data_IF_466378178595
#
_entry.id   IF_466378178595
#
_cell.length_a   1.000
_cell.length_b   1.000
_cell.length_c   1.000
_cell.angle_alpha   90.00
_cell.angle_beta   90.00
_cell.angle_gamma   90.00
#
_symmetry.space_group_name_H-M   'P 1'
#
loop_
_entity.id
_entity.type
_entity.pdbx_description
1 polymer ?
#
# COMPACT_ATOMS: atom_id res chain seq x y z
N UNK A 1 49.54 -36.63 -47.13
CA UNK A 1 48.71 -36.02 -45.66
C UNK A 1 48.19 -37.10 -44.71
N UNK A 2 48.85 -36.70 -43.68
CA UNK A 2 47.93 -37.40 -42.24
C UNK A 2 46.67 -36.83 -42.15
N UNK A 3 46.02 -38.03 -42.45
CA UNK A 3 44.46 -38.15 -41.96
C UNK A 3 44.27 -37.62 -40.39
N UNK A 4 44.24 -36.32 -39.93
CA UNK A 4 44.31 -35.79 -38.73
C UNK A 4 43.15 -35.44 -37.88
N UNK A 5 42.01 -36.05 -39.07
CA UNK A 5 40.31 -36.33 -38.55
C UNK A 5 39.83 -36.61 -37.33
N UNK A 6 40.45 -37.88 -36.80
CA UNK A 6 40.19 -38.14 -35.59
C UNK A 6 41.05 -37.58 -34.05
N UNK A 7 41.81 -36.63 -34.43
CA UNK A 7 42.50 -35.96 -33.75
C UNK A 7 41.59 -35.43 -33.34
N UNK A 8 41.17 -34.45 -34.45
CA UNK A 8 40.09 -33.22 -34.28
C UNK A 8 39.05 -33.38 -33.45
N UNK A 9 38.42 -34.35 -34.23
CA UNK A 9 36.68 -34.32 -33.40
C UNK A 9 37.07 -34.89 -31.67
N UNK A 10 38.15 -35.53 -31.46
CA UNK A 10 38.38 -36.00 -30.08
C UNK A 10 38.44 -34.17 -29.48
N UNK A 11 39.37 -33.81 -30.21
CA UNK A 11 39.40 -32.46 -29.13
C UNK A 11 38.36 -31.85 -29.46
N UNK A 12 37.30 -31.63 -30.37
CA UNK A 12 36.38 -30.91 -30.49
C UNK A 12 35.14 -31.61 -29.27
N UNK A 13 35.32 -33.27 -29.24
CA UNK A 13 34.42 -33.45 -27.99
C UNK A 13 34.89 -33.15 -26.95
N UNK A 14 36.30 -33.35 -25.74
CA UNK A 14 36.86 -32.76 -25.49
C UNK A 14 36.35 -31.48 -24.88
N UNK A 15 36.42 -30.08 -25.95
CA UNK A 15 35.39 -29.25 -25.92
C UNK A 15 34.46 -28.81 -25.46
N UNK A 16 33.54 -29.80 -26.07
CA UNK A 16 32.28 -29.65 -25.65
C UNK A 16 31.72 -30.05 -24.40
N UNK A 17 32.47 -31.00 -23.90
CA UNK A 17 32.60 -32.10 -22.32
C UNK A 17 32.92 -30.69 -21.71
N UNK A 18 33.75 -29.97 -21.78
CA UNK A 18 34.50 -28.82 -21.01
C UNK A 18 33.03 -27.94 -20.77
N UNK A 19 32.98 -27.30 -21.92
CA UNK A 19 31.71 -26.43 -22.28
C UNK A 19 30.28 -26.86 -21.53
N UNK A 20 30.11 -28.51 -21.38
CA UNK A 20 28.59 -29.23 -20.57
C UNK A 20 29.09 -28.92 -19.25
N UNK A 21 30.50 -29.35 -18.79
CA UNK A 21 30.66 -28.96 -17.27
C UNK A 21 30.72 -27.92 -16.72
N UNK A 22 31.20 -27.05 -17.91
CA UNK A 22 31.73 -25.62 -17.17
C UNK A 22 30.08 -24.93 -17.09
N UNK A 23 28.92 -25.24 -18.10
CA UNK A 23 27.47 -25.05 -17.65
C UNK A 23 27.00 -25.65 -16.73
N UNK A 24 27.10 -26.85 -16.21
CA UNK A 24 26.41 -27.71 -15.47
C UNK A 24 27.23 -26.94 -14.06
N UNK A 25 28.26 -26.67 -13.91
CA UNK A 25 28.79 -25.69 -12.48
C UNK A 25 28.46 -24.60 -12.72
N UNK A 26 28.58 -23.73 -14.19
CA UNK A 26 27.23 -22.32 -13.33
C UNK A 26 25.88 -22.37 -13.41
N UNK A 27 25.15 -23.52 -13.70
CA UNK A 27 23.74 -23.66 -13.20
C UNK A 27 23.66 -24.57 -11.81
N UNK A 28 24.75 -24.81 -11.34
CA UNK A 28 24.81 -25.89 -9.80
C UNK A 28 24.81 -24.55 -8.89
N UNK A 29 25.48 -23.40 -9.47
CA UNK A 29 26.40 -22.89 -8.43
C UNK A 29 25.44 -20.98 -8.69
N UNK A 30 24.15 -21.14 -8.34
CA UNK A 30 23.32 -19.53 -8.86
C UNK A 30 23.97 -18.45 -7.66
N UNK A 31 23.98 -17.36 -7.91
CA UNK A 31 24.14 -16.17 -6.56
C UNK A 31 23.17 -16.37 -5.76
N UNK A 32 21.85 -16.77 -5.67
CA UNK A 32 21.15 -16.36 -4.63
C UNK A 32 21.57 -17.62 -3.34
N UNK A 33 22.19 -18.80 -3.56
CA UNK A 33 22.86 -19.67 -3.08
C UNK A 33 23.89 -19.09 -1.77
N UNK A 34 24.45 -17.96 -2.33
CA UNK A 34 25.87 -16.75 -1.67
C UNK A 34 24.66 -16.01 -0.65
N UNK A 35 23.64 -15.68 -0.68
CA UNK A 35 22.78 -14.77 0.13
C UNK A 35 21.96 -15.66 1.01
N UNK A 36 21.69 -17.29 0.77
CA UNK A 36 21.20 -17.69 1.80
C UNK A 36 22.35 -18.41 2.72
N UNK A 37 23.25 -18.73 2.24
CA UNK A 37 25.14 -19.25 2.97
C UNK A 37 24.79 -17.86 3.72
N UNK A 38 24.86 -17.39 3.46
CA UNK A 38 25.53 -15.59 4.10
C UNK A 38 24.71 -15.38 5.27
N UNK A 39 23.35 -15.67 5.04
CA UNK A 39 22.11 -15.26 6.17
C UNK A 39 22.38 -15.82 7.25
N UNK A 40 22.13 -17.29 6.97
CA UNK A 40 22.60 -18.37 7.86
C UNK A 40 23.33 -18.42 8.83
N UNK A 41 25.13 -18.32 8.30
CA UNK A 41 25.96 -17.48 9.12
C UNK A 41 25.86 -16.37 10.17
N UNK A 42 25.21 -15.24 9.65
CA UNK A 42 24.60 -14.09 10.24
C UNK A 42 23.63 -14.70 11.37
N UNK A 43 22.41 -15.66 10.97
CA UNK A 43 21.67 -15.58 11.90
C UNK A 43 21.97 -17.03 12.94
N UNK A 44 23.35 -17.63 13.02
CA UNK A 44 23.88 -18.86 13.43
C UNK A 44 24.95 -17.90 14.49
N UNK A 45 25.00 -16.27 14.43
CA UNK A 45 25.67 -15.84 15.19
C UNK A 45 25.43 -15.35 16.47
N UNK A 46 23.59 -15.21 16.65
CA UNK A 46 22.70 -15.16 17.31
C UNK A 46 22.20 -15.99 18.28
N UNK A 47 22.55 -17.13 17.66
CA UNK A 47 21.95 -18.00 18.85
C UNK A 47 22.94 -18.52 19.46
N UNK A 48 22.19 -18.53 20.52
CA UNK A 48 22.63 -18.42 22.53
C UNK A 48 23.89 -20.43 22.44
N UNK A 49 23.34 -21.51 21.83
CA UNK A 49 23.80 -22.70 22.08
C UNK A 49 24.68 -23.20 20.70
N UNK A 50 25.87 -23.89 20.91
CA UNK A 50 26.46 -24.60 19.56
C UNK A 50 25.61 -25.62 18.84
N UNK A 51 25.02 -26.15 19.46
CA UNK A 51 23.39 -26.72 18.98
C UNK A 51 22.20 -26.04 18.14
N UNK A 52 22.18 -25.19 18.36
CA UNK A 52 21.31 -23.95 17.65
C UNK A 52 22.15 -24.05 16.46
N UNK A 53 23.19 -23.58 16.51
CA UNK A 53 24.20 -22.71 15.72
C UNK A 53 24.65 -23.68 14.75
N UNK A 54 24.73 -25.37 14.72
CA UNK A 54 25.38 -26.11 13.58
C UNK A 54 23.31 -26.27 13.27
N UNK A 55 22.12 -26.30 13.85
CA UNK A 55 21.16 -26.31 13.16
C UNK A 55 20.89 -25.38 12.43
N UNK A 56 20.85 -23.86 12.46
CA UNK A 56 21.10 -22.53 11.45
C UNK A 56 22.18 -23.20 10.67
N UNK A 57 23.35 -23.08 10.78
CA UNK A 57 24.32 -23.59 9.29
C UNK A 57 24.05 -25.25 8.32
N UNK A 58 23.01 -26.04 9.34
CA UNK A 58 22.73 -26.71 8.25
C UNK A 58 21.56 -26.88 7.44
N UNK A 59 20.73 -25.18 7.38
CA UNK A 59 19.67 -25.05 7.35
C UNK A 59 19.60 -25.18 5.37
N UNK A 60 18.34 -25.81 5.09
CA UNK A 60 17.96 -26.22 3.73
C UNK A 60 18.83 -24.41 2.40
N UNK A 61 19.05 -24.73 1.71
CA UNK A 61 19.40 -23.74 0.89
C UNK A 61 18.57 -24.43 -0.44
N UNK A 62 17.42 -23.57 -0.89
CA UNK A 62 16.21 -23.43 -1.65
C UNK A 62 15.90 -22.23 -2.06
N UNK A 63 15.35 -22.36 -3.35
CA UNK A 63 14.43 -21.20 -3.50
C UNK A 63 13.05 -21.19 -3.20
N UNK A 64 12.94 -20.22 -2.52
CA UNK A 64 11.80 -19.79 -1.36
C UNK A 64 10.83 -18.62 -2.64
N UNK A 65 9.52 -19.09 -2.35
CA UNK A 65 8.30 -18.79 -3.21
C UNK A 65 7.11 -18.69 -2.81
N UNK A 66 6.74 -17.46 -2.97
CA UNK A 66 5.29 -16.69 -2.19
C UNK A 66 4.42 -17.38 -3.73
N UNK A 67 3.33 -17.90 -3.40
CA UNK A 67 2.35 -17.87 -4.44
C UNK A 67 0.88 -17.64 -4.36
N UNK A 68 0.82 -16.18 -5.01
CA UNK A 68 -0.41 -15.57 -4.70
C UNK A 68 -1.65 -15.59 -6.07
N UNK A 69 -2.29 -16.56 -5.64
CA UNK A 69 -2.82 -16.61 -6.91
C UNK A 69 -3.98 -15.71 -7.49
N UNK A 70 -4.60 -15.13 -6.36
CA UNK A 70 -5.78 -13.60 -6.45
C UNK A 70 -5.06 -12.68 -7.01
N UNK A 71 -3.84 -12.74 -7.42
CA UNK A 71 -3.12 -12.04 -8.54
C UNK A 71 -2.50 -12.67 -9.40
N UNK A 72 -2.29 -14.00 -9.56
CA UNK A 72 -1.44 -14.20 -10.77
C UNK A 72 -0.46 -14.41 -10.74
N UNK A 73 0.48 -14.29 -9.53
CA UNK A 73 1.82 -13.39 -9.26
C UNK A 73 2.79 -14.23 -8.12
N UNK A 74 3.63 -14.58 -8.68
CA UNK A 74 4.48 -15.99 -7.85
C UNK A 74 6.06 -14.59 -7.93
N UNK A 75 6.44 -14.86 -6.53
CA UNK A 75 7.26 -14.11 -5.74
C UNK A 75 8.36 -14.86 -5.28
N UNK A 76 9.59 -14.45 -5.60
CA UNK A 76 10.67 -15.23 -5.04
C UNK A 76 11.38 -14.69 -4.38
N UNK A 77 11.28 -13.46 -4.31
CA UNK A 77 12.60 -12.20 -3.58
C UNK A 77 13.08 -12.81 -2.38
N UNK A 78 12.48 -13.18 -1.34
CA UNK A 78 12.67 -13.93 -0.13
C UNK A 78 13.70 -15.26 -0.26
N UNK A 79 13.60 -15.22 -1.72
CA UNK A 79 15.04 -16.56 -1.64
C UNK A 79 16.54 -15.71 -1.37
N UNK A 80 16.42 -14.72 -1.24
CA UNK A 80 18.31 -13.55 -0.88
C UNK A 80 17.32 -12.97 0.33
N UNK A 81 16.62 -12.35 0.28
CA UNK A 81 15.74 -11.31 0.96
C UNK A 81 14.80 -11.86 2.68
N UNK A 82 16.08 -12.59 3.27
CA UNK A 82 15.55 -14.12 3.85
C UNK A 82 15.30 -13.32 5.74
N UNK A 83 16.24 -11.88 5.83
CA UNK A 83 15.69 -11.07 7.08
C UNK A 83 14.54 -10.13 7.18
N UNK A 84 13.84 -10.21 5.98
CA UNK A 84 12.35 -9.53 6.10
C UNK A 84 11.52 -9.29 7.12
N UNK A 85 11.42 -10.31 7.68
CA UNK A 85 10.02 -11.05 8.53
C UNK A 85 10.79 -11.24 9.73
N UNK A 86 12.04 -10.84 9.89
CA UNK A 86 12.53 -11.22 11.16
C UNK A 86 13.12 -10.22 12.12
N UNK A 87 12.73 -10.25 13.10
CA UNK A 87 12.93 -8.93 14.01
C UNK A 87 14.21 -8.68 14.62
N UNK A 88 14.94 -9.91 14.64
CA UNK A 88 16.02 -9.93 15.56
C UNK A 88 17.32 -9.50 14.17
N UNK A 89 17.08 -9.20 12.70
CA UNK A 89 17.78 -8.80 11.90
C UNK A 89 17.31 -7.11 11.93
N UNK A 90 17.38 -6.91 12.34
CA UNK A 90 16.75 -5.40 12.64
C UNK A 90 17.45 -4.19 12.44
N UNK A 91 18.63 -4.85 12.88
CA UNK A 91 20.61 -4.32 12.67
C UNK A 91 21.61 -4.43 11.19
N UNK A 92 21.41 -5.89 10.99
CA UNK A 92 21.57 -6.94 9.83
C UNK A 92 21.68 -5.64 8.11
N UNK A 93 22.90 -5.42 7.34
CA UNK A 93 23.03 -4.97 6.50
C UNK A 93 22.04 -5.68 5.31
N UNK A 94 21.55 -4.41 4.21
CA UNK A 94 21.17 -5.19 3.07
C UNK A 94 21.77 -6.46 2.49
N UNK A 95 20.98 -7.43 2.25
CA UNK A 95 19.32 -7.74 1.81
C UNK A 95 18.81 -8.05 2.80
N UNK A 96 19.67 -8.42 3.90
CA UNK A 96 18.74 -9.19 5.15
C UNK A 96 17.99 -8.03 6.57
N UNK A 97 18.14 -7.13 6.02
CA UNK A 97 17.52 -6.41 7.14
C UNK A 97 16.01 -6.23 7.53
N UNK A 98 15.43 -6.35 8.63
CA UNK A 98 14.06 -6.59 8.82
C UNK A 98 13.21 -5.50 8.53
N UNK A 99 12.18 -5.58 7.96
CA UNK A 99 11.08 -4.43 7.79
C UNK A 99 10.54 -4.32 9.04
N UNK A 100 10.24 -3.20 9.62
CA UNK A 100 9.09 -2.99 11.09
C UNK A 100 7.60 -1.88 10.27
N UNK A 101 7.30 -2.03 8.93
CA UNK A 101 6.16 -1.91 8.80
C UNK A 101 5.71 -2.78 7.65
N UNK A 102 5.86 -4.06 7.94
CA UNK A 102 4.91 -4.43 6.72
C UNK A 102 4.35 -5.49 8.05
N UNK A 103 4.51 -5.31 9.33
CA UNK A 103 3.74 -6.44 9.94
C UNK A 103 1.74 -6.39 9.91
N UNK A 104 1.30 -5.24 9.38
CA UNK A 104 -0.14 -5.87 8.37
C UNK A 104 -0.28 -6.43 7.50
N UNK A 105 0.84 -6.61 6.71
CA UNK A 105 0.79 -6.58 5.55
C UNK A 105 2.38 -8.21 5.26
N UNK A 106 2.04 -9.66 5.68
CA UNK A 106 3.29 -10.15 6.10
C UNK A 106 3.81 -10.64 4.82
N UNK A 107 5.02 -10.60 4.36
CA UNK A 107 5.51 -10.93 3.33
C UNK A 107 4.99 -12.31 2.94
N UNK A 108 4.85 -13.53 3.46
CA UNK A 108 4.56 -14.72 3.51
C UNK A 108 2.89 -14.66 2.61
N UNK A 109 2.37 -13.70 2.75
CA UNK A 109 1.14 -13.84 2.05
C UNK A 109 1.44 -12.99 0.99
N UNK A 110 1.64 -11.20 1.26
CA UNK A 110 1.71 -10.46 0.31
C UNK A 110 2.79 -10.34 -1.23
N UNK A 111 3.98 -11.01 -0.67
CA UNK A 111 5.07 -11.13 -1.62
C UNK A 111 5.94 -9.87 -1.13
N UNK A 112 6.68 -9.34 -2.09
CA UNK A 112 7.50 -8.36 -1.93
C UNK A 112 6.92 -7.29 -3.47
N UNK A 113 6.57 -7.97 -4.38
CA UNK A 113 6.22 -7.54 -5.62
C UNK A 113 5.06 -6.72 -5.93
N UNK A 114 4.02 -7.13 -4.99
CA UNK A 114 2.64 -6.15 -4.82
C UNK A 114 3.48 -4.52 -4.91
N UNK A 115 3.70 -4.38 -3.37
CA UNK A 115 4.18 -3.30 -3.40
C UNK A 115 5.69 -2.92 -4.00
N UNK A 116 6.97 -3.34 -4.55
CA UNK A 116 7.58 -3.04 -4.61
C UNK A 116 7.82 -3.07 -6.14
N UNK A 117 6.78 -4.32 -6.71
CA UNK A 117 7.31 -4.24 -8.57
C UNK A 117 8.42 -5.19 -8.55
N UNK A 118 9.38 -5.28 -9.68
CA UNK A 118 10.57 -5.76 -10.29
C UNK A 118 9.37 -7.16 -10.39
N UNK A 119 10.80 -8.11 -10.80
CA UNK A 119 10.68 -9.32 -11.42
C UNK A 119 10.31 -10.45 -10.65
N UNK A 120 9.60 -10.98 -9.86
CA UNK A 120 9.21 -12.26 -8.90
C UNK A 120 9.40 -13.40 -8.96
N UNK A 121 9.91 -13.82 -10.82
CA UNK A 121 10.39 -15.01 -10.96
C UNK A 121 11.78 -15.16 -10.84
N UNK A 122 12.30 -14.19 -10.84
CA UNK A 122 13.68 -14.23 -11.33
C UNK A 122 14.34 -14.61 -9.33
N UNK A 123 15.86 -15.10 -9.56
CA UNK A 123 16.54 -15.33 -8.34
C UNK A 123 18.01 -14.85 -8.87
N UNK A 124 18.36 -13.76 -9.44
CA UNK A 124 19.41 -13.21 -9.43
C UNK A 124 18.74 -11.64 -9.16
N UNK A 125 20.16 -11.13 -9.05
CA UNK A 125 20.10 -9.97 -8.71
C UNK A 125 19.70 -8.70 -9.74
N UNK A 126 20.67 -9.14 -11.26
CA UNK A 126 20.25 -8.31 -12.48
C UNK A 126 18.28 -7.99 -13.10
N UNK A 127 18.15 -9.42 -12.87
CA UNK A 127 16.95 -9.97 -13.56
C UNK A 127 15.37 -9.17 -12.36
N UNK A 128 15.85 -8.73 -10.94
CA UNK A 128 15.06 -8.98 -10.38
C UNK A 128 14.91 -7.66 -9.81
N UNK A 129 15.75 -7.10 -10.04
CA UNK A 129 16.22 -5.64 -9.74
C UNK A 129 15.87 -4.64 -11.03
N UNK A 130 16.37 -5.04 -12.17
CA UNK A 130 17.00 -3.73 -13.49
C UNK A 130 15.56 -3.90 -14.05
N UNK A 131 16.21 -3.38 -15.29
CA UNK A 131 15.29 -2.81 -16.35
C UNK A 131 15.13 -3.72 -17.18
N UNK A 132 14.35 -5.01 -17.41
CA UNK A 132 14.69 -6.69 -17.98
C UNK A 132 13.84 -5.71 -19.22
N UNK A 133 14.11 -6.01 -20.64
CA UNK A 133 13.66 -6.06 -21.61
C UNK A 133 12.15 -6.89 -22.08
N UNK A 134 11.29 -6.33 -22.10
CA UNK A 134 9.94 -7.09 -22.29
C UNK A 134 9.35 -7.14 -21.10
N UNK A 135 10.08 -7.21 -20.11
CA UNK A 135 9.27 -7.23 -18.43
C UNK A 135 8.57 -5.52 -17.90
N UNK A 136 7.66 -5.88 -17.86
CA UNK A 136 6.52 -3.91 -17.69
C UNK A 136 6.72 -3.93 -16.33
N UNK A 137 7.09 -4.34 -15.18
CA UNK A 137 6.41 -4.15 -13.91
C UNK A 137 7.89 -4.11 -13.38
N UNK A 138 9.43 -3.09 -13.46
CA UNK A 138 10.61 -2.72 -12.73
C UNK A 138 10.22 -2.50 -11.07
N UNK A 139 11.22 -2.70 -10.70
CA UNK A 139 10.89 -2.37 -8.96
C UNK A 139 10.95 -0.86 -9.15
N UNK A 140 10.44 -0.20 -8.22
CA UNK A 140 9.55 1.12 -8.10
C UNK A 140 10.66 1.68 -7.20
N UNK A 141 11.37 2.85 -7.42
CA UNK A 141 12.10 3.69 -6.56
C UNK A 141 11.52 3.72 -5.37
N UNK A 142 12.85 4.39 -4.67
CA UNK A 142 11.84 4.40 -3.15
C UNK A 142 11.34 6.51 -3.07
N UNK A 143 11.09 6.87 -4.16
CA UNK A 143 10.67 8.07 -4.22
C UNK A 143 8.58 7.44 -4.56
N UNK A 144 8.61 6.35 -5.08
CA UNK A 144 7.53 6.10 -5.72
C UNK A 144 7.13 4.70 -4.80
N UNK A 145 7.99 3.63 -4.35
CA UNK A 145 7.37 2.54 -3.48
C UNK A 145 6.23 2.46 -3.29
N UNK A 146 5.79 3.47 -2.05
CA UNK A 146 4.75 3.79 -1.20
C UNK A 146 3.47 4.41 -2.24
N UNK A 147 3.37 4.34 -3.23
CA UNK A 147 2.22 4.68 -4.28
C UNK A 147 1.54 3.08 -4.22
N UNK A 148 2.10 2.18 -4.28
CA UNK A 148 1.57 0.70 -4.44
C UNK A 148 0.51 0.59 -3.06
N UNK A 149 0.74 1.38 -2.22
CA UNK A 149 -0.46 1.42 -0.87
C UNK A 149 -1.73 1.58 -1.79
N UNK A 150 -1.81 2.26 -2.54
CA UNK A 150 -3.36 2.63 -2.92
C UNK A 150 -3.72 1.64 -3.95
N UNK A 151 -2.77 0.73 -4.59
CA UNK A 151 -3.69 -0.61 -5.20
C UNK A 151 -4.35 -0.91 -4.18
N UNK A 152 -4.50 -0.98 -2.94
CA UNK A 152 -5.40 -1.34 -1.77
C UNK A 152 -6.54 -0.35 -1.31
N UNK A 153 -5.39 0.46 -0.88
CA UNK A 153 -6.14 1.63 -0.43
C UNK A 153 -6.71 2.53 -1.18
N UNK A 154 -7.83 2.38 -1.80
CA UNK A 154 -8.03 3.37 -3.44
C UNK A 154 -8.81 4.52 -2.38
N UNK A 155 -9.49 4.08 -0.91
CA UNK A 155 -10.22 5.19 -0.85
C UNK A 155 -9.07 5.99 0.79
N UNK A 156 -9.91 7.24 1.11
CA UNK A 156 -9.19 7.92 2.05
C UNK A 156 -7.68 7.62 2.30
N UNK A 157 -7.26 8.23 3.60
CA UNK A 157 -6.16 8.73 4.20
C UNK A 157 -5.05 6.90 4.48
N UNK A 158 -3.92 7.03 4.27
CA UNK A 158 -3.37 6.14 4.06
C UNK A 158 -2.08 6.46 5.57
N UNK A 159 -2.10 5.95 6.68
CA UNK A 159 -1.34 6.19 7.12
C UNK A 159 0.18 5.99 6.80
N UNK A 160 1.05 6.99 7.37
CA UNK A 160 2.13 6.68 6.57
C UNK A 160 2.73 6.97 5.68
N UNK A 161 1.80 7.65 4.46
CA UNK A 161 1.34 7.90 2.83
C UNK A 161 1.16 9.12 2.63
N UNK A 162 1.16 10.42 3.45
CA UNK A 162 0.74 11.46 3.09
C UNK A 162 0.59 11.75 1.24
N UNK A 163 1.60 11.34 0.69
CA UNK A 163 1.74 11.82 -0.85
C UNK A 163 0.66 11.11 -1.62
N UNK A 164 -0.24 9.79 -1.28
CA UNK A 164 -1.53 9.84 -1.89
C UNK A 164 -2.44 10.37 -1.75
N UNK A 165 -2.78 10.87 -0.30
CA UNK A 165 -3.87 11.94 -0.07
C UNK A 165 -3.90 13.29 -0.84
N UNK A 166 -2.51 13.66 -0.71
CA UNK A 166 -1.99 15.43 -1.64
C UNK A 166 -1.86 15.10 -3.18
N UNK A 167 -1.85 13.85 -3.45
CA UNK A 167 -1.44 13.71 -4.99
C UNK A 167 -3.30 13.68 -5.47
N UNK A 168 -4.22 13.19 -4.61
CA UNK A 168 -5.76 12.57 -4.92
C UNK A 168 -6.25 14.17 -4.88
N UNK A 169 -5.66 14.59 -3.83
CA UNK A 169 -6.33 16.76 -3.24
C UNK A 169 -5.59 17.38 -4.39
N UNK A 170 -4.22 17.17 -5.45
CA UNK A 170 -3.83 17.61 -6.15
C UNK A 170 -4.85 17.81 -7.37
N UNK A 171 -5.24 16.66 -7.77
CA UNK A 171 -6.02 16.04 -8.98
C UNK A 171 -7.42 16.62 -9.23
N UNK A 172 -8.11 16.83 -7.93
CA UNK A 172 -9.21 17.29 -7.56
C UNK A 172 -9.32 18.57 -7.77
N UNK A 173 -8.40 19.20 -6.76
CA UNK A 173 -8.57 20.75 -6.79
C UNK A 173 -8.15 21.66 -8.15
N UNK A 174 -7.65 20.91 -8.94
CA UNK A 174 -6.94 21.65 -10.56
C UNK A 174 -7.64 20.44 -11.47
N UNK A 175 -9.04 20.28 -11.39
CA UNK A 175 -10.14 20.03 -11.99
C UNK A 175 -9.77 19.21 -12.97
N UNK A 176 -9.17 18.05 -12.62
CA UNK A 176 -8.00 17.30 -13.67
C UNK A 176 -9.22 16.07 -13.97
N UNK A 177 -10.48 16.02 -13.16
CA UNK A 177 -12.08 15.22 -13.70
C UNK A 177 -12.51 16.11 -14.83
N UNK A 178 -12.06 17.38 -14.88
CA UNK A 178 -12.92 17.91 -16.19
C UNK A 178 -12.92 17.45 -17.68
N UNK A 179 -10.89 16.92 -17.65
CA UNK A 179 -11.24 16.60 -18.82
C UNK A 179 -10.91 14.64 -18.39
N UNK A 180 -10.42 14.52 -17.79
CA UNK A 180 -10.15 12.66 -17.74
C UNK A 180 -11.33 12.39 -16.73
N UNK A 181 -11.41 11.12 -17.11
CA UNK A 181 -12.17 9.76 -16.29
C UNK A 181 -11.65 9.14 -15.36
N UNK A 182 -12.12 9.07 -14.45
CA UNK A 182 -11.68 7.84 -13.62
C UNK A 182 -12.91 7.10 -12.70
N UNK A 183 -12.55 5.96 -12.80
CA UNK A 183 -13.74 4.76 -12.75
C UNK A 183 -15.41 5.26 -13.03
N UNK A 184 -15.22 5.24 -14.45
CA UNK A 184 -16.39 5.87 -15.33
C UNK A 184 -16.81 7.07 -15.21
N UNK A 185 -16.19 7.83 -13.87
CA UNK A 185 -16.54 9.27 -13.54
C UNK A 185 -15.70 10.08 -14.02
N UNK A 186 -16.20 11.50 -14.91
CA UNK A 186 -15.49 12.71 -15.52
C UNK A 186 -15.69 12.90 -16.83
N UNK A 187 -14.45 14.01 -17.44
CA UNK A 187 -14.53 13.93 -18.53
C UNK A 187 -14.14 12.96 -19.86
N UNK A 188 -14.14 13.43 -21.35
CA UNK A 188 -13.69 12.47 -22.39
C UNK A 188 -12.73 13.15 -22.87
N UNK A 189 -11.87 14.58 -22.69
CA UNK A 189 -10.99 15.38 -23.61
C UNK A 189 -9.36 14.66 -23.33
N UNK A 190 -9.27 13.71 -22.02
CA UNK A 190 -8.15 13.70 -21.90
C UNK A 190 -8.58 11.77 -21.49
N UNK A 191 -7.86 11.20 -21.76
CA UNK A 191 -7.64 9.40 -21.68
C UNK A 191 -8.18 9.35 -20.30
N UNK A 192 -8.80 8.12 -20.21
CA UNK A 192 -9.37 7.24 -18.72
C UNK A 192 -7.95 7.14 -18.58
N UNK A 193 -7.78 6.99 -17.11
CA UNK A 193 -6.96 7.14 -15.61
C UNK A 193 -6.82 5.95 -14.72
N UNK A 194 -8.16 5.39 -14.84
CA UNK A 194 -8.34 4.44 -14.02
C UNK A 194 -7.11 3.39 -13.47
N UNK A 195 -6.75 3.33 -15.13
CA UNK A 195 -5.57 2.01 -14.84
C UNK A 195 -4.18 2.89 -15.69
N UNK A 196 -3.72 3.96 -14.65
CA UNK A 196 -2.64 4.77 -15.44
C UNK A 196 -1.69 4.22 -14.60
N UNK A 197 -1.67 3.32 -13.46
CA UNK A 197 -0.63 2.73 -12.88
C UNK A 197 -0.64 1.47 -13.60
N UNK A 198 -1.37 0.89 -13.85
CA UNK A 198 -1.28 -0.24 -14.77
C UNK A 198 -0.85 -0.21 -16.34
N UNK A 199 -0.76 0.92 -16.71
CA UNK A 199 0.24 1.54 -17.25
C UNK A 199 1.57 1.40 -18.11
N UNK A 200 2.14 1.17 -17.11
CA UNK A 200 3.62 0.76 -16.69
C UNK A 200 4.65 1.86 -17.57
N UNK A 201 4.22 2.74 -17.11
CA UNK A 201 5.11 4.12 -17.54
C UNK A 201 5.92 4.27 -16.35
N UNK A 202 7.17 5.13 -17.12
CA UNK A 202 7.66 5.24 -15.72
C UNK A 202 7.44 6.30 -14.99
N UNK A 203 8.09 6.35 -13.73
CA UNK A 203 7.69 7.76 -13.30
C UNK A 203 8.11 8.67 -13.28
N UNK A 204 9.30 8.95 -13.94
CA UNK A 204 10.04 10.02 -14.64
C UNK A 204 9.60 10.63 -15.21
N UNK A 205 8.61 9.56 -16.69
CA UNK A 205 8.07 10.21 -17.59
C UNK A 205 6.66 10.90 -17.21
N UNK A 206 5.73 10.43 -16.48
CA UNK A 206 4.61 10.92 -15.73
C UNK A 206 4.67 12.51 -14.90
N UNK A 207 6.29 12.46 -14.04
CA UNK A 207 6.65 13.50 -13.30
C UNK A 207 6.97 14.52 -14.35
N UNK A 208 7.66 14.35 -15.40
CA UNK A 208 8.02 15.56 -16.51
C UNK A 208 6.62 15.83 -17.39
N UNK A 209 5.77 14.80 -17.66
CA UNK A 209 4.53 15.03 -18.01
C UNK A 209 3.63 16.15 -17.50
N UNK A 210 3.87 15.70 -16.06
CA UNK A 210 2.78 17.31 -15.57
C UNK A 210 3.72 18.10 -15.21
N UNK A 211 4.61 18.09 -15.95
CA UNK A 211 5.52 19.55 -15.95
C UNK A 211 5.52 20.18 -17.08
N UNK A 212 5.63 19.34 -17.89
CA UNK A 212 6.04 19.58 -19.60
C UNK A 212 5.21 19.11 -20.83
N UNK A 213 4.16 19.25 -20.20
CA UNK A 213 2.98 18.35 -20.90
C UNK A 213 2.74 18.19 -22.16
N UNK A 214 2.71 19.39 -22.99
CA UNK A 214 3.01 19.77 -24.34
C UNK A 214 4.61 19.26 -25.07
N UNK A 215 5.39 19.02 -24.36
CA UNK A 215 6.87 18.79 -24.85
C UNK A 215 7.04 17.49 -24.90
N UNK A 216 6.24 17.01 -23.91
CA UNK A 216 6.65 15.44 -24.21
C UNK A 216 5.48 14.41 -24.95
N UNK A 217 4.43 15.44 -24.99
CA UNK A 217 3.18 14.60 -25.92
C UNK A 217 2.63 16.05 -26.59
N UNK A 218 3.60 16.23 -28.08
CA UNK A 218 3.33 17.02 -28.86
C UNK A 218 1.83 16.83 -29.34
N UNK A 219 1.05 17.70 -29.41
CA UNK A 219 -0.41 17.82 -29.35
C UNK A 219 -1.34 17.22 -28.41
N UNK A 220 -1.06 17.14 -27.53
CA UNK A 220 -1.86 17.38 -26.11
C UNK A 220 -2.57 18.23 -25.61
N UNK A 221 -3.85 18.19 -25.40
CA UNK A 221 -4.73 19.25 -24.68
C UNK A 221 -4.30 19.35 -23.21
N UNK A 222 -3.85 18.94 -22.96
CA UNK A 222 -3.21 19.18 -21.09
C UNK A 222 -2.64 20.57 -20.98
N UNK A 223 -3.40 20.89 -20.58
CA UNK A 223 -2.37 22.91 -20.22
C UNK A 223 -1.17 22.65 -19.28
N UNK A 224 0.00 23.22 -19.22
CA UNK A 224 0.70 23.51 -18.16
C UNK A 224 0.19 24.05 -17.04
N UNK A 225 0.39 23.09 -16.43
CA UNK A 225 -0.37 24.03 -14.48
C UNK A 225 0.31 24.41 -13.82
N UNK A 226 1.71 24.72 -14.50
CA UNK A 226 3.12 25.59 -13.75
C UNK A 226 3.30 24.68 -12.34
N UNK A 227 3.39 23.36 -12.21
CA UNK A 227 3.04 22.53 -10.88
C UNK A 227 4.67 22.54 -10.68
N UNK A 228 5.39 22.56 -9.36
CA UNK A 228 6.18 22.21 -8.39
C UNK A 228 6.88 20.89 -9.31
N UNK A 229 8.37 21.03 -8.61
CA UNK A 229 8.80 19.56 -8.53
C UNK A 229 7.92 18.23 -7.75
N UNK A 230 7.79 18.70 -6.53
CA UNK A 230 7.31 18.13 -5.87
C UNK A 230 5.40 18.13 -6.00
N UNK A 231 4.95 19.07 -6.15
CA UNK A 231 3.48 19.14 -6.89
C UNK A 231 2.86 17.51 -8.25
N UNK A 232 4.33 17.85 -9.16
CA UNK A 232 4.25 16.65 -10.16
C UNK A 232 4.91 15.08 -9.87
N UNK A 233 5.68 15.74 -8.14
CA UNK A 233 5.91 14.27 -8.20
C UNK A 233 4.95 13.56 -7.12
N UNK A 234 4.29 14.27 -6.34
CA UNK A 234 2.84 13.91 -6.07
C UNK A 234 1.77 13.46 -6.58
N UNK A 235 1.51 14.34 -7.45
CA UNK A 235 0.72 13.48 -8.48
C UNK A 235 1.09 12.25 -9.48
N UNK A 236 2.40 11.89 -9.80
CA UNK A 236 2.90 10.91 -10.36
C UNK A 236 2.59 9.87 -9.17
N UNK A 237 2.70 9.97 -8.32
CA UNK A 237 2.70 9.01 -7.21
C UNK A 237 1.19 8.89 -6.63
N UNK A 238 0.29 9.62 -7.55
CA UNK A 238 -1.12 9.84 -7.05
C UNK A 238 -1.90 8.26 -8.35
N UNK A 239 -1.09 8.69 -9.58
CA UNK A 239 -1.09 7.83 -11.30
C UNK A 239 -0.73 6.35 -10.86
N UNK A 240 0.54 6.64 -10.58
CA UNK A 240 0.88 5.12 -10.25
C UNK A 240 0.39 3.61 -9.15
N UNK A 241 -0.53 4.73 -8.41
CA UNK A 241 -1.58 4.09 -7.89
C UNK A 241 -3.14 3.18 -8.25
N UNK A 242 -3.44 4.46 -9.23
CA UNK A 242 -4.69 3.69 -9.75
C UNK A 242 -4.33 2.56 -10.67
N UNK A 243 -5.18 1.59 -10.22
CA UNK A 243 -5.03 0.10 -11.38
C UNK A 243 -6.61 -0.47 -10.67
N UNK A 244 -6.80 -1.43 -11.57
CA UNK A 244 -8.38 -2.41 -11.71
C UNK A 244 -7.64 -3.84 -10.82
N UNK A 245 -6.67 -3.49 -10.52
CA UNK A 245 -5.96 -4.86 -10.26
C UNK A 245 -6.85 -5.69 -8.87
N UNK A 246 -7.81 -6.46 -8.97
CA UNK A 246 -9.06 -6.82 -8.71
C UNK A 246 -8.20 -7.99 -7.43
N UNK A 247 -8.00 -7.47 -6.10
CA UNK A 247 -7.42 -7.80 -4.77
C UNK A 247 -8.35 -9.16 -4.83
N UNK A 248 -7.74 -10.45 -4.86
CA UNK A 248 -8.85 -11.45 -4.77
C UNK A 248 -9.58 -11.68 -3.08
N UNK A 249 -10.77 -12.58 -2.67
CA UNK A 249 -11.24 -12.12 -1.85
C UNK A 249 -10.59 -12.27 -0.03
N UNK A 250 -9.32 -12.97 -0.43
CA UNK A 250 -8.44 -12.72 0.79
C UNK A 250 -7.68 -11.37 1.57
N UNK A 251 -7.52 -10.71 0.12
CA UNK A 251 -6.69 -9.30 0.27
C UNK A 251 -7.96 -8.33 0.60
N UNK A 252 -9.09 -8.85 -0.04
CA UNK A 252 -10.22 -8.19 0.02
C UNK A 252 -11.14 -7.82 1.46
N UNK A 253 -10.84 -8.99 2.29
CA UNK A 253 -11.33 -9.70 3.91
C UNK A 253 -10.31 -8.93 4.58
N UNK A 254 -9.09 -8.83 4.85
CA UNK A 254 -8.20 -8.21 5.22
C UNK A 254 -8.77 -6.48 5.22
N UNK A 255 -10.21 -6.07 5.35
CA UNK A 255 -10.88 -4.82 5.14
C UNK A 255 -10.15 -4.41 5.61
N UNK A 256 -9.81 -3.02 5.60
CA UNK A 256 -9.11 -2.00 6.22
C UNK A 256 -9.89 -1.84 7.41
N UNK A 257 -9.12 -1.64 8.35
CA UNK A 257 -9.62 -0.78 9.66
C UNK A 257 -8.99 0.92 8.99
N UNK A 258 -9.92 1.86 8.71
CA UNK A 258 -9.22 3.08 8.42
C UNK A 258 -8.90 3.58 9.55
N UNK A 259 -7.94 4.31 9.12
CA UNK A 259 -7.21 4.84 10.39
C UNK A 259 -7.93 5.31 11.99
N UNK A 260 -7.23 5.41 13.24
CA UNK A 260 -8.12 6.38 14.06
C UNK A 260 -8.42 7.62 13.51
N UNK A 261 -7.10 8.35 12.90
CA UNK A 261 -7.89 9.57 12.29
C UNK A 261 -9.02 9.87 11.56
N UNK A 262 -9.31 8.76 10.88
CA UNK A 262 -10.78 8.51 10.11
C UNK A 262 -11.61 8.51 10.95
N UNK A 263 -11.42 7.32 12.01
CA UNK A 263 -12.31 7.54 13.14
C UNK A 263 -12.99 8.47 13.66
N UNK A 264 -12.05 9.59 14.14
CA UNK A 264 -11.88 10.34 14.49
C UNK A 264 -12.53 11.53 13.91
N UNK A 265 -12.62 11.54 12.57
CA UNK A 265 -13.08 12.15 11.60
C UNK A 265 -14.90 12.14 11.79
N UNK A 266 -14.98 10.84 11.36
CA UNK A 266 -16.54 10.22 11.70
C UNK A 266 -17.05 10.65 13.10
N UNK A 267 -16.10 10.47 14.01
CA UNK A 267 -16.63 10.77 15.61
C UNK A 267 -17.16 12.13 15.67
N UNK A 268 -16.20 13.14 14.82
CA UNK A 268 -16.66 14.24 15.12
C UNK A 268 -18.10 15.24 13.83
N UNK A 269 -18.23 14.14 12.99
CA UNK A 269 -18.79 14.69 11.48
C UNK A 269 -20.42 14.00 12.15
N UNK A 270 -20.26 12.81 12.41
CA UNK A 270 -21.45 12.30 13.35
C UNK A 270 -22.11 12.94 14.80
N UNK A 271 -21.05 13.70 15.21
CA UNK A 271 -21.21 14.53 16.29
C UNK A 271 -21.59 13.86 17.56
N UNK A 272 -20.72 12.62 17.45
CA UNK A 272 -20.82 11.77 18.60
C UNK A 272 -20.72 12.11 20.35
N UNK A 273 -19.95 13.25 20.39
CA UNK A 273 -19.38 13.76 21.15
C UNK A 273 -20.56 14.59 22.16
N UNK A 274 -21.65 15.37 21.55
CA UNK A 274 -22.57 15.74 21.99
C UNK A 274 -23.48 14.81 23.12
N UNK A 275 -23.28 13.35 22.70
CA UNK A 275 -23.92 12.40 23.78
C UNK A 275 -23.11 11.67 24.29
N UNK A 276 -21.98 11.31 23.89
CA UNK A 276 -20.64 10.35 24.76
C UNK A 276 -19.50 11.50 24.99
N UNK A 277 -19.34 11.36 26.39
CA UNK A 277 -17.97 11.87 26.77
C UNK A 277 -16.68 10.68 26.36
N UNK A 278 -15.63 11.40 26.90
CA UNK A 278 -14.33 10.53 26.65
C UNK A 278 -13.46 11.31 27.52
N UNK A 279 -13.29 10.64 28.47
CA UNK A 279 -12.63 10.72 29.56
C UNK A 279 -13.14 12.00 30.58
N UNK A 280 -14.48 11.69 30.57
CA UNK A 280 -15.42 13.04 31.17
C UNK A 280 -15.35 14.23 30.39
N UNK A 281 -14.92 14.34 29.42
CA UNK A 281 -14.97 15.60 28.34
C UNK A 281 -16.11 15.47 27.14
N UNK A 282 -16.82 16.39 27.05
CA UNK A 282 -18.01 16.46 26.75
C UNK A 282 -19.64 15.34 27.09
N UNK A 283 -20.48 15.28 25.91
CA UNK A 283 -21.47 14.44 26.20
C UNK A 283 -22.40 15.02 26.71
N UNK A 284 -23.73 14.17 27.02
CA UNK A 284 -24.78 14.12 27.81
C UNK A 284 -25.11 13.93 29.39
N UNK A 285 -25.75 14.27 30.09
CA UNK A 285 -26.31 13.35 31.25
C UNK A 285 -26.69 11.54 30.57
N UNK A 286 -26.56 10.72 31.89
CA UNK A 286 -26.87 9.40 31.51
C UNK A 286 -26.46 9.03 30.20
N UNK A 287 -25.38 9.42 29.50
CA UNK A 287 -24.57 9.35 27.99
C UNK A 287 -23.20 8.43 28.55
N UNK A 288 -22.97 7.20 28.06
CA UNK A 288 -21.69 6.62 28.76
C UNK A 288 -20.15 7.72 28.20
N UNK A 289 -19.62 7.34 29.35
CA UNK A 289 -17.97 7.51 29.07
C UNK A 289 -17.70 6.34 27.82
N UNK A 290 -16.92 6.94 26.69
CA UNK A 290 -16.17 5.71 25.53
C UNK A 290 -14.44 5.58 25.72
N UNK A 291 -14.25 6.29 27.09
CA UNK A 291 -12.84 6.48 27.27
C UNK A 291 -12.46 4.84 27.19
N UNK A 292 -11.45 4.07 26.84
CA UNK A 292 -10.89 2.85 27.00
C UNK A 292 -12.58 1.64 27.08
N UNK A 293 -13.22 2.18 26.50
CA UNK A 293 -14.65 0.96 25.74
C UNK A 293 -13.95 0.17 25.07
N UNK A 294 -12.97 -0.29 24.49
CA UNK A 294 -12.74 -1.17 23.81
C UNK A 294 -12.21 -2.38 24.78
N UNK A 295 -12.01 -2.07 26.00
CA UNK A 295 -11.49 -2.90 27.50
C UNK A 295 -12.45 -2.83 27.97
N UNK A 296 -13.66 -2.74 27.88
CA UNK A 296 -15.02 -3.20 28.28
C UNK A 296 -15.99 -3.92 27.72
N UNK A 297 -15.65 -3.52 26.23
CA UNK A 297 -16.55 -4.76 25.21
C UNK A 297 -15.62 -4.98 23.89
N UNK A 298 -15.73 -6.48 23.72
CA UNK A 298 -15.00 -6.75 22.72
C UNK A 298 -15.58 -5.86 21.38
N UNK A 299 -14.49 -6.39 20.18
CA UNK A 299 -14.47 -5.61 19.21
C UNK A 299 -16.09 -5.50 17.95
N UNK A 300 -16.33 -7.03 18.27
CA UNK A 300 -17.54 -7.52 17.83
C UNK A 300 -19.03 -6.83 18.31
N UNK A 301 -19.20 -6.95 19.39
CA UNK A 301 -19.96 -6.45 20.59
C UNK A 301 -19.87 -4.88 19.90
N UNK A 302 -18.73 -4.08 19.87
CA UNK A 302 -19.00 -3.10 19.59
C UNK A 302 -19.46 -2.44 17.82
N UNK A 303 -18.97 -3.34 16.60
CA UNK A 303 -19.52 -3.32 15.61
C UNK A 303 -20.95 -3.39 15.65
N UNK A 304 -21.41 -4.64 16.27
CA UNK A 304 -22.80 -4.73 16.05
C UNK A 304 -23.82 -3.92 16.60
N UNK A 305 -23.16 -3.09 18.56
CA UNK A 305 -23.93 -2.09 18.67
C UNK A 305 -23.58 -0.84 17.89
N UNK A 306 -22.99 -0.17 17.20
CA UNK A 306 -23.03 0.50 16.06
C UNK A 306 -23.99 0.15 15.23
N UNK A 307 -24.68 -1.41 14.89
CA UNK A 307 -25.31 -1.52 13.04
C UNK A 307 -26.96 -1.29 13.85
N UNK A 308 -27.19 -1.32 14.84
CA UNK A 308 -28.61 -1.45 15.58
C UNK A 308 -28.38 -1.63 17.45
N UNK A 309 -28.29 -0.51 17.61
CA UNK A 309 -28.32 -0.43 18.93
C UNK A 309 -29.63 -0.59 20.01
N UNK A 310 -30.27 -0.32 19.54
CA UNK A 310 -31.86 -0.60 20.34
C UNK A 310 -31.97 -2.35 20.52
N UNK A 311 -30.97 -3.25 19.34
CA UNK A 311 -31.49 -4.86 19.25
C UNK A 311 -30.41 -5.27 21.04
N UNK A 312 -29.17 -4.72 20.32
CA UNK A 312 -27.65 -5.00 21.52
C UNK A 312 -28.03 -4.34 22.91
N UNK A 313 -28.86 -2.94 22.64
CA UNK A 313 -29.12 -2.41 24.02
C UNK A 313 -30.26 -2.25 24.23
N UNK A 314 -31.33 -2.64 24.59
CA UNK A 314 -32.73 -2.47 24.57
C UNK A 314 -32.93 -1.27 25.40
N UNK A 315 -33.61 -0.23 24.83
CA UNK A 315 -33.74 0.90 25.41
C UNK A 315 -33.08 1.86 25.30
N UNK A 316 -32.07 2.01 24.49
CA UNK A 316 -30.87 2.90 23.90
C UNK A 316 -31.12 4.18 23.07
N UNK A 317 -30.96 4.77 23.43
CA UNK A 317 -30.88 6.46 22.87
C UNK A 317 -29.97 6.65 21.90
N UNK A 318 -28.97 5.74 21.59
CA UNK A 318 -28.41 6.11 20.59
C UNK A 318 -28.79 5.60 18.96
N UNK A 319 -28.82 6.86 18.40
CA UNK A 319 -29.01 6.24 16.99
C UNK A 319 -28.84 5.57 16.21
N UNK A 320 -29.46 4.58 15.18
CA UNK A 320 -28.82 3.75 14.12
C UNK A 320 -28.67 4.64 13.13
N UNK A 321 -26.57 4.72 12.95
CA UNK A 321 -25.76 5.10 11.61
C UNK A 321 -26.14 4.52 10.69
N UNK A 322 -26.41 5.26 9.55
CA UNK A 322 -26.27 4.54 8.02
C UNK A 322 -24.34 4.57 8.42
N UNK A 323 -23.96 3.83 8.89
CA UNK A 323 -22.20 3.41 8.37
C UNK A 323 -22.09 1.98 7.93
N UNK A 324 -20.88 1.93 6.91
CA UNK A 324 -20.42 0.71 6.22
C UNK A 324 -19.70 0.29 7.25
N UNK A 325 -19.20 -1.33 7.08
CA UNK A 325 -18.00 -1.98 7.72
C UNK A 325 -16.87 -1.46 8.26
N UNK A 326 -16.49 -0.40 6.89
CA UNK A 326 -15.11 -0.11 7.42
C UNK A 326 -15.21 1.38 8.02
N UNK A 327 -16.43 2.28 8.13
CA UNK A 327 -16.86 3.38 9.01
C UNK A 327 -17.03 2.83 10.60
N UNK A 328 -17.34 2.04 11.27
CA UNK A 328 -16.86 1.43 12.02
C UNK A 328 -16.38 1.15 12.56
N UNK A 329 -15.58 0.16 12.17
CA UNK A 329 -14.21 -0.33 11.82
C UNK A 329 -13.09 0.57 12.44
N UNK A 330 -13.20 2.05 11.64
CA UNK A 330 -12.56 2.70 12.30
C UNK A 330 -12.62 3.37 13.26
N UNK A 331 -13.85 3.80 13.45
CA UNK A 331 -14.45 4.46 14.60
C UNK A 331 -14.07 3.77 16.32
N UNK A 332 -14.44 2.68 15.65
CA UNK A 332 -13.24 1.66 17.00
C UNK A 332 -11.88 1.85 17.47
N UNK A 333 -11.39 2.03 16.12
CA UNK A 333 -10.01 1.88 16.46
C UNK A 333 -9.59 3.47 17.20
N UNK A 334 -10.65 4.58 16.43
CA UNK A 334 -10.25 5.90 17.11
C UNK A 334 -10.58 5.61 18.86
N UNK A 335 -11.42 4.80 19.19
CA UNK A 335 -12.22 4.79 19.99
C UNK A 335 -11.04 3.99 21.13
N UNK A 336 -10.39 3.25 20.14
CA UNK A 336 -9.05 2.10 21.02
C UNK A 336 -8.28 3.29 21.48
N UNK A 337 -8.14 4.46 20.87
CA UNK A 337 -6.70 5.25 21.37
C UNK A 337 -7.18 6.62 21.76
N UNK A 338 -8.47 6.36 21.76
CA UNK A 338 -8.76 8.00 22.24
C UNK A 338 -8.94 8.57 23.19
N UNK A 339 -8.31 9.79 23.75
CA UNK A 339 -7.82 10.07 25.04
C UNK A 339 -8.80 11.66 24.93
N UNK A 340 -8.45 12.24 26.65
CA UNK A 340 -9.16 13.52 26.67
C UNK A 340 -8.96 14.09 25.61
N UNK A 341 -7.46 14.59 25.80
CA UNK A 341 -7.44 16.06 24.63
C UNK A 341 -8.14 15.76 23.23
N UNK A 342 -8.15 14.47 22.71
CA UNK A 342 -8.67 14.32 21.51
C UNK A 342 -10.42 15.32 21.59
N UNK A 343 -10.92 14.46 22.71
CA UNK A 343 -12.21 15.36 22.93
C UNK A 343 -12.15 16.68 22.81
N UNK A 344 -11.05 17.21 23.82
CA UNK A 344 -10.69 18.87 23.87
C UNK A 344 -10.79 19.57 22.55
N UNK A 345 -9.69 18.86 21.61
CA UNK A 345 -9.84 18.90 20.50
C UNK A 345 -11.02 19.63 19.86
N UNK A 346 -11.82 18.18 19.74
CA UNK A 346 -12.95 18.18 19.06
C UNK A 346 -13.82 19.00 19.13
N UNK A 347 -14.23 19.41 20.24
CA UNK A 347 -14.99 20.60 21.34
C UNK A 347 -14.60 21.78 20.83
N UNK A 348 -13.14 22.19 20.57
CA UNK A 348 -12.38 23.32 19.78
C UNK A 348 -12.58 23.48 18.50
N UNK A 349 -12.59 22.53 17.65
CA UNK A 349 -13.05 22.62 16.33
C UNK A 349 -14.33 22.97 15.62
N UNK A 350 -15.49 22.91 16.59
CA UNK A 350 -16.49 22.91 16.35
C UNK A 350 -16.83 23.92 16.12
N UNK A 351 -17.18 24.70 14.54
CA UNK A 351 -17.75 25.83 14.39
C UNK A 351 -18.67 26.27 14.59
N UNK A 352 -18.67 27.74 15.65
CA UNK A 352 -19.84 28.04 16.05
C UNK A 352 -20.97 27.80 15.41
N UNK A 353 -22.10 27.36 15.59
CA UNK A 353 -23.54 27.18 14.68
C UNK A 353 -23.64 28.63 13.75
N UNK A 354 -23.55 27.68 12.22
CA UNK A 354 -23.80 28.55 11.13
C UNK A 354 -25.07 29.53 11.42
N UNK A 355 -25.08 30.91 11.18
CA UNK A 355 -25.89 32.04 11.00
C UNK A 355 -27.29 31.03 9.91
N UNK A 356 -28.09 31.91 9.96
CA UNK A 356 -29.30 31.47 9.33
C UNK A 356 -28.57 31.37 7.72
N UNK A 357 -28.29 32.80 7.30
CA UNK A 357 -27.50 33.16 6.25
C UNK A 357 -25.95 32.21 5.78
N UNK A 358 -25.26 31.65 6.76
CA UNK A 358 -24.08 31.24 6.43
C UNK A 358 -24.52 29.72 6.07
N UNK A 359 -25.67 29.04 6.96
CA UNK A 359 -26.25 27.78 6.67
C UNK A 359 -26.93 28.07 5.22
N UNK A 360 -27.64 28.50 4.78
CA UNK A 360 -28.14 28.67 3.62
C UNK A 360 -26.78 28.87 2.36
N UNK A 361 -26.05 29.58 2.69
CA UNK A 361 -24.46 29.65 1.79
C UNK A 361 -23.90 28.18 1.29
N UNK A 362 -23.94 27.58 2.74
CA UNK A 362 -23.58 26.16 2.83
C UNK A 362 -24.76 25.16 2.28
N UNK A 363 -25.85 25.04 2.20
CA UNK A 363 -26.61 24.48 1.87
C UNK A 363 -26.88 24.80 0.14
N UNK A 364 -26.35 26.00 -0.46
CA UNK A 364 -26.11 26.42 -2.24
C UNK A 364 -24.82 25.65 -2.24
N UNK A 365 -24.04 25.54 -1.42
CA UNK A 365 -22.70 25.08 -2.35
C UNK A 365 -22.81 23.24 -2.21
N UNK A 366 -23.39 23.11 -1.39
CA UNK A 366 -24.06 21.48 -1.30
C UNK A 366 -24.60 21.08 -2.50
N UNK A 367 -25.97 22.28 -2.56
CA UNK A 367 -26.19 21.81 -4.01
C UNK A 367 -25.79 21.85 -5.42
N UNK A 368 -24.84 22.80 -5.20
CA UNK A 368 -24.20 23.42 -6.34
C UNK A 368 -22.97 22.28 -7.31
N UNK A 369 -22.25 21.48 -5.55
CA UNK A 369 -21.54 20.61 -5.75
C UNK A 369 -22.17 19.27 -6.38
N UNK A 370 -23.94 19.02 -5.82
CA UNK A 370 -24.50 17.72 -6.28
C UNK A 370 -24.75 17.81 -7.49
N UNK A 371 -25.23 18.88 -7.84
CA UNK A 371 -26.40 19.36 -9.28
C UNK A 371 -25.80 19.80 -10.48
N UNK A 372 -24.42 21.16 -9.95
CA UNK A 372 -23.98 21.71 -10.87
C UNK A 372 -24.61 23.16 -11.01
N UNK A 373 -24.42 24.11 -11.64
CA UNK A 373 -25.40 25.44 -11.81
C UNK A 373 -25.97 24.77 -12.93
N UNK A 374 -27.39 24.98 -12.84
CA UNK A 374 -28.59 24.83 -14.10
C UNK A 374 -28.72 26.46 -14.35
N UNK A 375 -28.59 26.35 -15.64
CA UNK A 375 -28.60 27.98 -16.37
C UNK A 375 -30.22 27.81 -17.01
#
# INVERSE_FOLDING_TARGET
MKNRTPQFFFALSLLVLALLIGAIWQASSPSWKTYQSQFYRLAAQQEPTAAAKDAVLRSRVSIRQVLLPGLQRVDRCTTCHLGVDDPTMAKAAQPFTYHRNVGPHPVSKFGCTICHGGQGLAVDKTNAHGRVEFWSQPLLTKDYLRASCGRCHKEGDVPGVPELAEGRRLFETHGCRGCHKLNGVGGSIGPDLSEEGANHRQPEWLKRHFLEPNALSPSSPMPNFHFTDEQARVLTFYMLSLTSEQMGAYYSSVRLIPSPEFGRKLFTERNCIACHSVGGTGGRTNSPDLAGVTKRHSIGWLDEQLVNPEMISPGSSMPAYEMNSNERKALIEFLNIATVDDARQILMGRPKGLTAEAALIEAGKQNFSRFGCVG
#
